data_IF_289398599589
#
_entry.id   IF_289398599589
#
_cell.length_a   1.000
_cell.length_b   1.000
_cell.length_c   1.000
_cell.angle_alpha   90.00
_cell.angle_beta   90.00
_cell.angle_gamma   90.00
#
_symmetry.space_group_name_H-M   'P 1'
#
loop_
_entity.id
_entity.type
_entity.pdbx_description
1 polymer ?
#
# COMPACT_ATOMS: atom_id res chain seq x y z
N UNK A 1 13.04 27.81 -0.05
CA UNK A 1 11.29 28.84 0.61
C UNK A 1 10.33 28.98 -0.83
N UNK A 2 10.91 29.82 -1.32
CA UNK A 2 10.48 30.54 -2.74
C UNK A 2 10.26 29.27 -3.67
N UNK A 3 10.81 28.90 -4.38
CA UNK A 3 11.13 27.24 -5.30
C UNK A 3 9.93 26.27 -5.15
N UNK A 4 10.16 26.40 -3.83
CA UNK A 4 9.58 25.09 -2.89
C UNK A 4 7.72 25.55 -2.57
N UNK A 5 7.74 26.61 -2.36
CA UNK A 5 5.97 27.55 -2.96
C UNK A 5 5.59 27.52 -4.30
N UNK A 6 6.64 27.97 -5.05
CA UNK A 6 6.18 27.62 -6.66
C UNK A 6 5.74 25.76 -7.50
N UNK A 7 6.78 25.28 -6.94
CA UNK A 7 6.72 23.75 -7.04
C UNK A 7 4.98 23.13 -6.69
N UNK A 8 4.70 23.79 -5.43
CA UNK A 8 3.53 23.68 -4.62
C UNK A 8 2.34 24.23 -5.14
N UNK A 9 2.17 25.40 -5.57
CA UNK A 9 1.39 26.04 -6.59
C UNK A 9 0.98 24.85 -7.71
N UNK A 10 1.90 24.49 -8.35
CA UNK A 10 1.89 24.34 -9.71
C UNK A 10 1.44 22.55 -9.93
N UNK A 11 1.97 21.98 -8.69
CA UNK A 11 1.88 20.14 -8.57
C UNK A 11 -0.20 20.55 -8.54
N UNK A 12 -0.74 21.01 -8.06
CA UNK A 12 -1.86 21.17 -8.31
C UNK A 12 -2.67 22.39 -8.52
N UNK A 13 -3.70 22.78 -9.63
CA UNK A 13 -4.33 23.91 -10.05
C UNK A 13 -5.07 24.18 -8.84
N UNK A 14 -5.77 25.42 -8.94
CA UNK A 14 -7.10 25.72 -8.00
C UNK A 14 -8.23 24.80 -8.37
N UNK A 15 -8.77 25.13 -9.51
CA UNK A 15 -9.81 24.32 -9.80
C UNK A 15 -9.72 22.91 -9.66
N UNK A 16 -8.40 22.16 -9.89
CA UNK A 16 -8.49 20.56 -9.54
C UNK A 16 -9.04 20.40 -7.84
N UNK A 17 -8.23 21.50 -7.13
CA UNK A 17 -8.33 21.24 -5.60
C UNK A 17 -9.92 21.22 -5.07
N UNK A 18 -10.68 22.59 -5.75
CA UNK A 18 -11.66 23.08 -5.38
C UNK A 18 -12.79 21.23 -6.04
N UNK A 19 -12.06 21.44 -7.37
CA UNK A 19 -13.21 19.69 -7.45
C UNK A 19 -13.01 18.76 -6.60
N UNK A 20 -11.69 18.40 -6.06
CA UNK A 20 -11.22 16.98 -5.09
C UNK A 20 -12.23 17.51 -3.75
N UNK A 21 -12.64 19.28 -3.30
CA UNK A 21 -13.47 20.07 -2.22
C UNK A 21 -15.20 20.06 -2.68
N UNK A 22 -15.36 19.03 -3.66
CA UNK A 22 -16.75 19.12 -4.16
C UNK A 22 -17.36 20.29 -4.44
N UNK A 23 -16.43 21.20 -4.57
CA UNK A 23 -16.81 22.54 -5.56
C UNK A 23 -17.66 22.31 -6.64
N UNK A 24 -18.37 22.61 -6.95
CA UNK A 24 -19.37 22.69 -8.51
C UNK A 24 -19.46 24.28 -8.96
N UNK A 25 -19.11 24.04 -10.40
CA UNK A 25 -18.72 25.57 -11.00
C UNK A 25 -18.22 25.08 -12.54
N UNK A 26 -19.68 25.78 -13.36
CA UNK A 26 -19.80 26.17 -14.61
C UNK A 26 -18.77 27.10 -15.58
N UNK A 27 -18.30 26.39 -16.78
CA UNK A 27 -17.43 27.31 -17.48
C UNK A 27 -17.96 28.14 -18.10
N UNK A 28 -18.22 30.07 -18.20
CA UNK A 28 -18.21 31.32 -18.22
C UNK A 28 -17.80 30.71 -20.06
N UNK A 29 -19.00 30.78 -20.60
CA UNK A 29 -18.98 30.54 -22.27
C UNK A 29 -17.41 29.77 -23.03
N UNK A 30 -16.90 30.32 -23.64
CA UNK A 30 -15.16 30.12 -24.15
C UNK A 30 -14.32 30.23 -23.34
N UNK A 31 -14.35 31.19 -22.07
CA UNK A 31 -13.12 31.77 -21.00
C UNK A 31 -12.42 30.33 -20.71
N UNK A 32 -11.40 30.99 -20.01
CA UNK A 32 -11.01 29.91 -18.75
C UNK A 32 -11.53 30.02 -17.67
N UNK A 33 -12.35 30.91 -17.45
CA UNK A 33 -13.24 30.97 -15.74
C UNK A 33 -14.03 29.75 -15.87
N UNK A 34 -14.61 29.88 -14.58
CA UNK A 34 -15.49 29.13 -14.01
C UNK A 34 -16.24 29.86 -12.99
N UNK A 35 -17.30 29.63 -12.89
CA UNK A 35 -18.30 30.47 -12.00
C UNK A 35 -19.20 29.53 -11.04
N UNK A 36 -19.12 29.60 -9.62
CA UNK A 36 -20.20 28.54 -8.68
C UNK A 36 -20.44 29.22 -7.53
N UNK A 37 -20.73 29.03 -6.76
CA UNK A 37 -21.11 29.05 -5.05
C UNK A 37 -19.70 29.58 -4.44
N UNK A 38 -19.81 30.42 -3.40
CA UNK A 38 -18.45 30.68 -2.94
C UNK A 38 -18.43 29.91 -1.39
N UNK A 39 -17.33 28.83 -1.64
CA UNK A 39 -16.99 28.54 -0.42
C UNK A 39 -16.86 29.17 0.55
N UNK A 40 -16.50 30.62 0.82
CA UNK A 40 -16.11 31.29 1.94
C UNK A 40 -17.05 31.89 2.51
N UNK A 41 -18.27 31.91 1.97
CA UNK A 41 -19.81 32.46 2.66
C UNK A 41 -20.75 32.20 2.24
N UNK A 42 -22.27 31.90 2.93
CA UNK A 42 -22.54 31.42 2.74
C UNK A 42 -23.85 32.44 1.03
N UNK A 43 -24.52 31.57 0.06
CA UNK A 43 -25.08 32.62 -1.02
C UNK A 43 -26.16 31.55 -1.97
N UNK A 44 -26.65 32.17 -2.39
CA UNK A 44 -27.88 31.87 -3.70
C UNK A 44 -27.67 31.73 -4.63
N UNK A 45 -26.92 32.95 -5.33
CA UNK A 45 -26.55 32.87 -6.59
C UNK A 45 -24.85 33.23 -7.10
N UNK A 46 -24.51 32.46 -7.74
CA UNK A 46 -23.44 32.34 -7.85
C UNK A 46 -21.95 33.18 -8.27
N UNK A 47 -21.50 33.94 -7.65
CA UNK A 47 -20.33 34.81 -7.18
C UNK A 47 -18.92 34.34 -7.44
N UNK A 48 -18.39 33.39 -7.37
CA UNK A 48 -16.83 33.01 -7.04
C UNK A 48 -16.64 32.48 -8.12
N UNK A 49 -15.76 33.28 -8.96
CA UNK A 49 -15.15 33.08 -10.29
C UNK A 49 -13.62 32.35 -9.70
N UNK A 50 -13.63 31.71 -10.68
CA UNK A 50 -12.23 30.62 -11.23
C UNK A 50 -11.29 30.94 -11.83
N UNK A 51 -10.37 31.42 -12.13
CA UNK A 51 -9.43 31.40 -13.38
C UNK A 51 -8.68 30.39 -14.02
N UNK A 52 -8.49 29.09 -14.81
CA UNK A 52 -8.03 28.05 -14.27
C UNK A 52 -6.59 27.70 -15.12
N UNK A 53 -6.74 29.08 -16.22
CA UNK A 53 -5.18 29.41 -16.38
C UNK A 53 -3.94 29.88 -15.52
N UNK A 54 -4.69 31.25 -14.94
CA UNK A 54 -3.91 31.62 -13.94
C UNK A 54 -4.11 30.94 -12.21
N UNK A 55 -4.67 30.35 -11.74
CA UNK A 55 -5.00 29.46 -11.03
C UNK A 55 -5.12 30.65 -9.62
N UNK A 56 -5.92 31.61 -10.37
CA UNK A 56 -6.98 32.28 -9.55
C UNK A 56 -7.95 32.31 -8.76
N UNK A 57 -9.03 33.09 -7.35
CA UNK A 57 -10.35 33.34 -7.73
C UNK A 57 -10.47 34.65 -7.00
N UNK A 58 -11.64 34.79 -7.56
CA UNK A 58 -12.37 35.89 -7.21
C UNK A 58 -13.99 35.89 -6.71
N UNK A 59 -13.96 36.30 -5.48
CA UNK A 59 -15.71 36.38 -5.24
C UNK A 59 -16.75 37.48 -5.22
N UNK A 60 -17.14 38.13 -6.27
CA UNK A 60 -17.97 39.52 -6.22
C UNK A 60 -18.73 39.59 -5.21
N UNK A 61 -19.09 38.32 -4.28
CA UNK A 61 -20.18 38.58 -3.01
C UNK A 61 -19.35 39.02 -1.65
N UNK A 62 -18.36 38.69 -1.41
CA UNK A 62 -17.58 38.76 -0.09
C UNK A 62 -16.73 39.60 -0.72
N UNK A 63 -16.13 39.63 -1.44
CA UNK A 63 -15.08 41.06 -2.32
C UNK A 63 -13.46 40.12 -2.13
N UNK A 64 -13.36 38.82 -1.52
CA UNK A 64 -12.27 38.05 -1.35
C UNK A 64 -11.88 37.35 -2.55
N UNK A 65 -10.48 37.29 -2.82
CA UNK A 65 -9.44 36.80 -3.89
C UNK A 65 -8.21 36.56 -3.78
N UNK A 66 -7.48 35.63 -4.22
CA UNK A 66 -6.37 35.38 -4.37
C UNK A 66 -5.86 33.63 -5.16
N UNK A 67 -4.77 32.76 -4.38
CA UNK A 67 -4.42 32.13 -5.20
C UNK A 67 -4.93 30.88 -4.27
N UNK A 68 -4.52 29.35 -4.64
CA UNK A 68 -4.74 28.61 -4.00
C UNK A 68 -4.59 28.35 -2.49
N UNK A 69 -3.56 29.13 -1.89
CA UNK A 69 -2.95 28.92 -0.64
C UNK A 69 -3.98 30.26 0.23
N UNK A 70 -4.09 31.18 -0.29
CA UNK A 70 -5.00 32.34 -0.07
C UNK A 70 -6.75 31.89 0.45
N UNK A 71 -6.81 30.80 -0.50
CA UNK A 71 -7.89 30.04 -0.08
C UNK A 71 -8.09 29.54 0.48
N UNK A 72 -6.98 28.43 1.31
CA UNK A 72 -7.18 27.61 2.40
C UNK A 72 -6.87 28.47 3.28
N UNK A 73 -5.91 29.91 3.26
CA UNK A 73 -5.93 30.38 4.92
C UNK A 73 -7.83 31.01 4.86
N UNK A 74 -8.50 31.09 3.90
CA UNK A 74 -9.88 31.86 3.73
C UNK A 74 -10.71 30.76 4.28
N UNK A 75 -10.97 29.71 4.40
CA UNK A 75 -11.64 28.93 4.40
C UNK A 75 -11.11 27.82 5.54
N UNK A 76 -10.18 27.83 5.77
CA UNK A 76 -9.77 27.13 7.49
C UNK A 76 -9.12 28.13 8.77
N UNK A 77 -9.34 29.32 8.26
CA UNK A 77 -8.41 30.75 9.56
C UNK A 77 -7.31 30.53 9.61
N UNK A 78 -6.09 29.88 8.97
CA UNK A 78 -4.80 29.68 9.04
C UNK A 78 -4.14 30.69 8.89
N UNK A 79 -2.63 30.57 9.20
CA UNK A 79 -2.03 31.57 8.75
C UNK A 79 -1.23 31.13 7.40
N UNK A 80 -0.66 32.12 6.69
CA UNK A 80 0.28 31.81 5.66
C UNK A 80 0.79 30.56 5.89
N UNK A 81 1.67 30.13 6.78
CA UNK A 81 2.66 29.18 7.31
C UNK A 81 1.77 27.97 7.30
N UNK A 82 0.56 27.61 7.99
CA UNK A 82 -0.07 26.99 8.38
C UNK A 82 -0.88 26.18 7.43
N UNK A 83 -1.23 27.20 6.29
CA UNK A 83 -1.79 26.79 4.71
C UNK A 83 -1.08 26.22 4.31
N UNK A 84 0.57 26.91 3.74
CA UNK A 84 1.30 26.13 3.02
C UNK A 84 1.34 24.57 3.99
N UNK A 85 1.66 24.76 4.89
CA UNK A 85 1.85 23.20 5.32
C UNK A 85 0.67 22.39 5.47
N UNK A 86 -0.58 22.94 5.41
CA UNK A 86 -1.40 22.03 4.76
C UNK A 86 -1.61 21.00 3.53
N UNK A 87 -1.60 22.23 2.86
CA UNK A 87 -1.24 22.08 1.46
C UNK A 87 -0.54 21.09 1.16
N UNK A 88 0.80 20.95 1.98
CA UNK A 88 2.02 20.09 1.37
C UNK A 88 1.53 18.90 1.80
N UNK A 89 0.85 18.68 2.94
CA UNK A 89 0.23 17.03 3.56
C UNK A 89 -0.64 16.62 2.60
N UNK A 90 -1.58 17.90 2.03
CA UNK A 90 -2.99 17.67 1.37
C UNK A 90 -2.52 17.17 -0.14
N UNK A 91 -1.65 17.87 -0.62
CA UNK A 91 -1.18 17.36 -2.14
C UNK A 91 0.20 16.30 -2.12
N UNK A 92 0.63 15.66 -1.06
CA UNK A 92 1.65 14.90 -1.01
C UNK A 92 0.80 13.50 -1.58
N UNK A 93 1.63 12.79 -2.05
CA UNK A 93 1.57 11.21 -2.87
C UNK A 93 0.65 10.46 -1.53
N UNK A 94 -0.19 9.69 -2.02
CA UNK A 94 -0.90 8.56 -1.27
C UNK A 94 0.36 7.46 -0.58
N UNK A 95 1.12 7.20 -1.39
CA UNK A 95 2.44 6.51 -1.20
C UNK A 95 3.29 6.85 0.41
N UNK A 96 3.30 8.08 0.35
CA UNK A 96 3.59 9.25 1.56
C UNK A 96 2.87 8.40 3.01
N UNK A 97 1.58 9.12 2.78
CA UNK A 97 0.70 9.03 4.12
C UNK A 97 0.76 7.41 4.30
N UNK A 98 0.60 6.45 3.33
CA UNK A 98 1.15 4.65 3.52
C UNK A 98 2.03 4.97 4.27
N UNK A 99 3.26 5.22 3.45
CA UNK A 99 4.63 5.10 4.37
C UNK A 99 4.68 5.55 5.79
N UNK A 100 3.72 6.73 6.24
CA UNK A 100 3.85 7.51 7.63
C UNK A 100 2.94 6.27 8.17
N UNK A 101 1.85 5.38 7.96
CA UNK A 101 1.07 4.64 8.51
C UNK A 101 1.59 3.43 8.55
N UNK A 102 2.59 2.66 7.69
CA UNK A 102 3.05 1.80 7.95
C UNK A 102 4.67 2.45 8.70
N UNK A 103 5.75 3.35 9.00
CA UNK A 103 5.58 4.22 9.66
C UNK A 103 5.39 3.61 11.51
N UNK A 104 4.16 4.21 11.66
CA UNK A 104 3.53 3.97 12.94
C UNK A 104 3.25 2.81 13.37
N UNK A 105 2.98 1.99 12.53
CA UNK A 105 2.57 -0.07 12.81
C UNK A 105 3.98 -0.35 13.17
N UNK A 106 4.90 0.04 12.67
CA UNK A 106 6.65 -0.77 13.22
C UNK A 106 6.62 -0.18 14.41
N UNK A 107 6.43 0.99 14.61
CA UNK A 107 6.58 1.92 16.45
C UNK A 107 5.70 0.95 17.29
N UNK A 108 4.30 0.70 16.85
CA UNK A 108 3.76 -0.01 17.55
C UNK A 108 3.93 -1.56 17.72
N UNK A 109 4.98 -2.27 16.81
CA UNK A 109 5.64 -3.72 17.14
C UNK A 109 6.12 -3.49 18.31
N UNK A 110 7.03 -2.31 18.16
CA UNK A 110 7.83 -2.51 19.64
C UNK A 110 7.07 -1.88 20.74
N UNK A 111 6.34 -1.76 20.75
CA UNK A 111 5.33 -0.78 21.98
C UNK A 111 4.30 -2.30 22.85
N UNK A 112 4.36 -3.34 21.45
CA UNK A 112 2.77 -4.57 21.87
C UNK A 112 3.63 -5.75 21.59
N UNK A 113 3.85 -6.08 22.86
CA UNK A 113 4.84 -7.76 22.83
C UNK A 113 3.93 -8.63 22.00
N UNK A 114 1.82 -8.60 22.21
CA UNK A 114 1.63 -9.44 21.08
C UNK A 114 1.55 -9.51 19.95
N UNK A 115 2.05 -8.69 18.67
CA UNK A 115 2.24 -8.27 17.92
C UNK A 115 3.91 -9.09 17.63
N UNK A 116 4.96 -9.22 18.57
CA UNK A 116 6.03 -9.76 18.56
C UNK A 116 6.03 -11.47 18.71
N UNK A 117 4.98 -11.50 20.04
CA UNK A 117 4.96 -13.05 19.94
C UNK A 117 4.02 -13.99 18.65
N UNK A 118 3.25 -13.30 18.18
CA UNK A 118 2.56 -13.96 17.37
C UNK A 118 3.53 -13.81 15.70
N UNK A 119 4.50 -12.90 15.80
CA UNK A 119 5.32 -13.28 14.88
C UNK A 119 6.49 -14.78 15.33
N UNK A 120 6.80 -14.67 16.16
CA UNK A 120 7.98 -15.77 17.08
C UNK A 120 6.84 -16.95 16.89
N UNK A 121 5.59 -17.54 16.72
CA UNK A 121 4.85 -18.15 16.88
C UNK A 121 4.38 -18.59 15.36
N UNK A 122 4.87 -17.83 14.59
CA UNK A 122 4.89 -18.08 13.06
C UNK A 122 6.27 -18.05 12.80
N UNK A 123 7.36 -18.46 13.22
CA UNK A 123 8.42 -18.45 13.05
C UNK A 123 9.00 -17.46 12.60
N UNK A 124 8.74 -16.04 12.52
CA UNK A 124 9.08 -14.70 12.57
C UNK A 124 10.14 -14.45 13.34
N UNK A 125 11.78 -14.77 13.95
CA UNK A 125 11.99 -14.07 15.32
C UNK A 125 13.60 -12.99 14.88
N UNK A 126 13.65 -12.95 13.78
CA UNK A 126 15.11 -12.10 13.52
C UNK A 126 15.02 -10.50 13.26
N UNK A 127 14.96 -9.78 14.14
CA UNK A 127 14.53 -8.42 14.62
C UNK A 127 15.08 -7.68 13.00
N UNK A 128 15.98 -7.74 12.86
CA UNK A 128 16.79 -7.18 11.11
C UNK A 128 15.81 -7.92 10.23
N UNK A 129 15.74 -8.85 9.79
CA UNK A 129 14.83 -9.41 8.95
C UNK A 129 13.20 -8.27 8.97
N UNK A 130 12.98 -8.29 9.81
CA UNK A 130 11.15 -7.34 10.17
C UNK A 130 11.75 -6.34 10.58
N UNK A 131 12.41 -5.98 10.55
CA UNK A 131 12.80 -4.05 10.28
C UNK A 131 13.24 -4.27 8.96
N UNK A 132 13.75 -4.62 8.12
CA UNK A 132 13.97 -5.17 6.75
C UNK A 132 12.48 -5.17 5.85
N UNK A 133 11.72 -6.19 6.31
CA UNK A 133 10.74 -5.97 5.69
C UNK A 133 9.26 -4.98 5.76
N UNK A 134 9.84 -4.44 6.96
CA UNK A 134 9.26 -3.06 7.45
C UNK A 134 7.48 -3.80 8.06
N UNK A 135 7.77 -5.09 8.75
CA UNK A 135 6.54 -5.33 9.38
C UNK A 135 6.18 -4.57 10.65
N UNK A 136 4.93 -4.09 11.09
CA UNK A 136 4.54 -3.47 11.85
C UNK A 136 3.54 -4.14 12.44
N UNK A 137 2.81 -3.81 13.62
CA UNK A 137 1.52 -4.21 14.40
C UNK A 137 0.61 -2.98 14.40
N UNK A 138 -0.93 -2.82 13.73
CA UNK A 138 -2.03 -2.77 14.06
C UNK A 138 -2.68 -3.49 15.37
N UNK A 139 -2.20 -1.97 16.44
CA UNK A 139 -3.34 -2.64 17.88
C UNK A 139 -4.66 -2.02 17.63
N UNK A 140 -4.91 -1.00 16.52
CA UNK A 140 -6.29 -0.47 16.32
C UNK A 140 -6.37 0.66 17.34
N UNK A 141 -7.12 1.64 16.77
CA UNK A 141 -7.96 2.88 17.65
C UNK A 141 -7.17 3.75 17.90
N UNK A 142 -6.18 4.20 17.36
CA UNK A 142 -4.73 5.39 17.10
C UNK A 142 -4.49 5.66 16.20
N UNK A 143 -4.80 5.17 15.09
CA UNK A 143 -3.91 5.60 13.41
C UNK A 143 -4.61 6.92 13.31
N UNK A 144 -5.85 7.18 13.52
CA UNK A 144 -6.39 8.53 12.94
C UNK A 144 -6.08 9.47 13.69
N UNK A 145 -5.70 9.50 14.74
CA UNK A 145 -5.10 10.86 15.55
C UNK A 145 -3.60 10.56 15.25
N UNK A 146 -2.81 9.75 15.02
CA UNK A 146 -1.47 9.56 15.24
C UNK A 146 -1.28 10.46 13.81
N UNK A 147 -2.42 10.13 12.35
CA UNK A 147 -1.97 11.04 11.22
C UNK A 147 -2.52 12.23 10.97
N UNK A 148 -4.03 12.59 12.11
CA UNK A 148 -4.69 13.72 12.01
C UNK A 148 -2.92 15.13 12.64
N UNK A 149 -2.31 14.26 13.62
CA UNK A 149 -1.43 15.23 14.73
C UNK A 149 -0.13 15.63 13.66
N UNK A 150 0.14 15.08 12.31
CA UNK A 150 0.75 15.41 10.99
C UNK A 150 0.06 16.21 9.83
N UNK A 151 -0.80 16.89 10.46
CA UNK A 151 -2.16 17.76 9.15
C UNK A 151 -2.41 16.90 8.21
N UNK A 152 -2.78 15.55 8.27
CA UNK A 152 -3.47 14.96 7.21
C UNK A 152 -5.12 14.94 7.41
N UNK A 153 -5.76 15.52 6.46
CA UNK A 153 -7.50 15.54 6.67
C UNK A 153 -7.94 14.21 6.69
N UNK A 154 -9.08 14.00 7.09
CA UNK A 154 -9.69 12.65 7.64
C UNK A 154 -10.20 12.02 6.48
N UNK A 155 -10.65 12.70 5.26
CA UNK A 155 -10.87 12.61 3.75
C UNK A 155 -9.84 11.99 3.24
N UNK A 156 -8.51 12.61 3.51
CA UNK A 156 -7.49 11.67 2.48
C UNK A 156 -7.21 10.19 3.14
N UNK A 157 -7.33 10.76 4.65
CA UNK A 157 -6.98 8.91 5.49
C UNK A 157 -8.29 8.01 5.23
N UNK A 158 -9.17 8.34 4.59
CA UNK A 158 -10.09 7.56 4.49
C UNK A 158 -10.59 7.07 2.61
N UNK A 159 -9.97 7.95 2.08
CA UNK A 159 -9.61 7.75 0.62
C UNK A 159 -8.17 6.60 0.26
N UNK A 160 -7.41 6.75 1.62
CA UNK A 160 -6.08 5.96 1.18
C UNK A 160 -6.60 4.65 1.89
N UNK A 161 -7.73 4.27 2.28
CA UNK A 161 -8.61 2.84 2.67
C UNK A 161 -7.60 2.62 4.14
N UNK A 162 -7.35 3.83 4.94
CA UNK A 162 -7.02 3.54 6.53
C UNK A 162 -7.76 3.25 7.76
N UNK A 163 -9.03 4.45 7.61
CA UNK A 163 -10.46 4.35 8.48
C UNK A 163 -11.28 3.57 7.26
N UNK A 164 -12.65 3.41 7.97
CA UNK A 164 -13.78 2.63 7.35
C UNK A 164 -14.34 4.26 7.47
N UNK A 165 -15.49 3.70 6.85
CA UNK A 165 -16.57 5.29 6.64
C UNK A 165 -17.15 6.01 7.96
N UNK A 166 -16.84 4.90 9.09
CA UNK A 166 -17.15 5.01 10.12
C UNK A 166 -16.28 5.83 11.23
N UNK A 167 -15.09 5.89 10.62
CA UNK A 167 -13.80 6.37 11.41
C UNK A 167 -12.97 5.55 11.99
N UNK A 168 -13.17 4.40 12.08
CA UNK A 168 -12.51 3.06 12.85
C UNK A 168 -11.08 3.18 11.99
N UNK A 169 -10.40 2.47 12.34
CA UNK A 169 -8.93 1.89 11.72
C UNK A 169 -9.12 0.48 10.91
N UNK A 170 -9.04 0.65 9.89
CA UNK A 170 -9.01 -0.67 8.98
C UNK A 170 -8.42 -1.41 9.30
N UNK A 171 -7.25 -1.74 10.15
CA UNK A 171 -6.32 -2.92 10.93
C UNK A 171 -6.69 -2.45 12.43
N UNK A 172 -6.81 -3.66 12.67
CA UNK A 172 -6.99 -3.72 14.33
C UNK A 172 -6.65 -5.02 15.11
N UNK A 173 -5.70 -5.78 15.56
CA UNK A 173 -4.94 -6.44 16.23
C UNK A 173 -4.43 -7.24 14.65
N UNK A 174 -3.76 -6.41 13.92
CA UNK A 174 -2.74 -7.29 12.90
C UNK A 174 -1.33 -6.94 12.86
N UNK A 175 -0.85 -7.86 12.09
CA UNK A 175 0.63 -8.00 11.99
C UNK A 175 0.36 -7.39 10.61
N UNK A 176 0.96 -6.34 10.38
CA UNK A 176 1.10 -5.57 8.79
C UNK A 176 2.20 -5.76 8.02
N UNK A 177 2.05 -5.94 6.70
CA UNK A 177 3.41 -5.92 5.74
C UNK A 177 3.20 -4.75 4.85
N UNK A 178 4.30 -4.08 4.75
CA UNK A 178 4.28 -2.55 3.49
C UNK A 178 3.79 -3.69 2.42
N UNK A 179 3.06 -3.75 1.41
CA UNK A 179 3.27 -3.09 0.08
C UNK A 179 4.03 -2.29 -1.02
N UNK A 180 5.29 -2.87 -1.33
CA UNK A 180 5.69 -1.57 -2.22
C UNK A 180 6.18 -2.24 -3.72
N UNK A 181 5.66 -1.20 -4.25
CA UNK A 181 5.93 -0.72 -5.83
C UNK A 181 7.39 -0.31 -5.97
N UNK A 182 8.03 -0.08 -6.39
CA UNK A 182 9.21 0.39 -6.41
C UNK A 182 9.57 0.97 -5.61
N UNK A 183 10.35 2.37 -4.86
CA UNK A 183 10.82 2.76 -3.41
C UNK A 183 9.29 3.25 -2.82
N UNK A 184 8.03 2.94 -3.07
CA UNK A 184 7.18 3.68 -2.69
C UNK A 184 5.97 2.50 -2.00
N UNK A 185 5.60 2.56 -0.63
CA UNK A 185 4.42 2.19 -0.45
C UNK A 185 3.82 2.12 -1.13
N UNK A 186 2.67 1.29 -1.81
CA UNK A 186 1.35 1.78 -2.69
C UNK A 186 -0.13 0.48 -1.79
N UNK A 187 0.16 -0.26 -1.04
CA UNK A 187 -0.76 -0.94 -0.42
C UNK A 187 -0.31 -1.51 1.28
N UNK A 188 -1.33 -2.14 2.06
CA UNK A 188 -0.98 -2.45 3.46
C UNK A 188 -1.59 -3.85 3.11
N UNK A 189 -0.79 -4.82 3.69
CA UNK A 189 -1.47 -6.15 4.42
C UNK A 189 -1.35 -6.28 5.48
N UNK A 190 -2.54 -6.82 6.00
CA UNK A 190 -3.08 -7.20 7.73
C UNK A 190 -3.17 -8.73 7.92
N UNK A 191 -2.28 -9.50 8.56
CA UNK A 191 -2.68 -10.47 9.41
C UNK A 191 -3.61 -10.50 10.47
N UNK A 192 -4.78 -11.00 10.77
CA UNK A 192 -5.60 -10.76 12.15
C UNK A 192 -4.69 -12.13 13.38
N UNK A 193 -4.40 -11.44 14.33
CA UNK A 193 -4.20 -11.96 15.21
C UNK A 193 -5.16 -13.32 15.82
N UNK A 194 -5.02 -14.07 16.66
CA UNK A 194 -6.00 -14.80 17.55
C UNK A 194 -7.06 -14.98 17.42
N UNK A 195 -8.09 -14.28 16.28
CA UNK A 195 -9.17 -14.96 15.60
C UNK A 195 -9.10 -14.95 14.27
N UNK A 196 -9.58 -16.25 13.59
CA UNK A 196 -9.74 -16.39 12.42
C UNK A 196 -10.09 -15.40 11.45
N UNK A 197 -10.05 -14.10 11.52
CA UNK A 197 -10.71 -13.13 10.10
C UNK A 197 -9.34 -13.27 9.15
N UNK A 198 -10.05 -13.53 7.99
CA UNK A 198 -9.33 -13.49 6.57
C UNK A 198 -8.36 -12.27 6.26
N UNK A 199 -7.03 -12.76 5.94
CA UNK A 199 -6.43 -11.57 5.35
C UNK A 199 -7.18 -9.97 4.69
N UNK A 200 -6.64 -8.95 5.03
CA UNK A 200 -6.89 -7.67 4.83
C UNK A 200 -6.01 -7.29 4.01
N UNK A 201 -6.11 -6.54 2.87
CA UNK A 201 -5.41 -5.91 1.76
C UNK A 201 -5.82 -4.42 1.75
N UNK A 202 -5.64 -3.45 1.98
CA UNK A 202 -6.56 -2.38 1.63
C UNK A 202 -7.11 -1.93 0.56
N UNK A 203 -8.17 -1.22 0.21
CA UNK A 203 -8.87 -1.03 -1.06
C UNK A 203 -8.02 -0.80 -2.16
N UNK A 204 -6.76 -1.02 -2.61
CA UNK A 204 -5.94 -0.50 -3.53
C UNK A 204 -5.00 -1.63 -4.07
N UNK A 205 -4.92 -1.79 -5.20
CA UNK A 205 -4.33 -2.30 -6.08
C UNK A 205 -2.94 -2.71 -5.43
N UNK A 206 -2.90 -4.21 -4.59
CA UNK A 206 -1.51 -4.85 -3.75
C UNK A 206 -0.45 -4.00 -4.90
N UNK A 207 0.11 -3.83 -5.85
CA UNK A 207 1.11 -3.50 -6.49
C UNK A 207 1.55 -4.76 -7.49
N UNK A 208 2.93 -4.67 -7.57
CA UNK A 208 3.51 -6.28 -8.27
C UNK A 208 3.66 -7.08 -6.46
N UNK A 209 4.93 -7.82 -7.63
CA UNK A 209 5.26 -9.49 -6.15
C UNK A 209 6.06 -8.53 -4.92
N UNK A 210 6.21 -9.31 -3.83
CA UNK A 210 6.15 -8.46 -2.62
C UNK A 210 7.62 -8.89 -2.22
N UNK A 211 8.64 -7.76 -2.27
CA UNK A 211 10.30 -7.38 -2.37
C UNK A 211 10.72 -7.44 -3.45
N UNK A 212 10.11 -7.39 -4.96
CA UNK A 212 10.53 -7.55 -6.02
C UNK A 212 12.19 -6.82 -6.18
N UNK A 213 11.93 -5.87 -5.95
CA UNK A 213 13.27 -4.92 -5.82
C UNK A 213 14.35 -5.51 -5.24
N UNK A 214 14.56 -6.24 -4.31
CA UNK A 214 15.44 -7.11 -3.86
C UNK A 214 15.46 -8.61 -4.58
N UNK A 215 14.77 -8.79 -5.08
CA UNK A 215 15.14 -10.42 -5.93
C UNK A 215 14.84 -10.32 -7.51
N UNK A 216 14.31 -9.41 -7.65
CA UNK A 216 14.64 -9.02 -9.59
C UNK A 216 15.74 -9.71 -10.24
N UNK A 217 17.11 -8.93 -9.90
CA UNK A 217 18.08 -9.99 -10.23
C UNK A 217 18.54 -11.20 -9.93
N UNK A 218 17.51 -12.00 -8.99
CA UNK A 218 17.86 -13.34 -9.12
C UNK A 218 17.77 -14.06 -10.03
N UNK A 219 18.28 -14.72 -10.86
CA UNK A 219 17.87 -15.87 -11.86
C UNK A 219 17.17 -17.06 -11.56
N UNK A 220 17.44 -17.71 -10.19
CA UNK A 220 16.26 -18.62 -9.60
C UNK A 220 15.56 -17.91 -8.75
N UNK A 221 14.17 -17.84 -8.92
CA UNK A 221 13.31 -17.70 -7.65
C UNK A 221 12.34 -18.05 -7.52
N UNK A 222 12.25 -18.15 -6.32
CA UNK A 222 11.09 -18.95 -5.04
C UNK A 222 9.86 -18.10 -4.79
N UNK A 223 8.75 -18.72 -5.37
CA UNK A 223 7.78 -18.20 -5.59
C UNK A 223 6.50 -18.50 -4.50
N UNK A 224 6.05 -17.87 -3.56
CA UNK A 224 5.23 -18.13 -2.55
C UNK A 224 4.40 -17.81 -2.43
N UNK A 225 3.01 -18.36 -1.59
CA UNK A 225 1.82 -17.42 -1.37
C UNK A 225 1.54 -16.63 -0.72
N UNK A 226 2.44 -16.51 0.50
CA UNK A 226 1.63 -16.09 1.83
C UNK A 226 3.03 -15.30 2.14
N UNK A 227 2.45 -13.99 3.07
CA UNK A 227 3.99 -13.20 3.54
C UNK A 227 5.10 -13.88 4.60
N UNK A 228 4.21 -14.76 5.21
CA UNK A 228 4.95 -15.81 5.98
C UNK A 228 5.67 -16.60 5.57
N UNK A 229 5.46 -17.21 4.53
CA UNK A 229 6.27 -18.24 3.91
C UNK A 229 7.29 -17.42 3.38
N UNK A 230 7.14 -15.95 3.00
CA UNK A 230 8.50 -15.71 2.24
C UNK A 230 9.43 -15.22 3.92
N UNK A 231 8.43 -14.64 4.54
CA UNK A 231 9.54 -14.14 5.82
C UNK A 231 10.45 -15.35 6.47
N UNK A 232 10.17 -16.67 6.60
CA UNK A 232 10.37 -17.78 6.83
C UNK A 232 11.82 -17.95 6.29
N UNK A 233 11.71 -18.11 4.58
CA UNK A 233 12.57 -18.60 3.98
C UNK A 233 13.30 -17.27 3.54
N UNK A 234 13.20 -16.13 3.87
CA UNK A 234 14.23 -15.38 3.82
C UNK A 234 15.42 -15.25 5.37
N UNK A 235 14.73 -15.59 6.37
CA UNK A 235 15.06 -16.14 7.64
C UNK A 235 15.90 -17.32 7.73
N UNK A 236 15.93 -18.40 7.03
CA UNK A 236 16.41 -19.48 6.34
C UNK A 236 17.34 -19.18 5.54
N UNK A 237 17.84 -18.14 4.71
CA UNK A 237 18.85 -17.27 3.99
C UNK A 237 18.36 -17.64 2.10
N UNK A 238 17.20 -18.18 1.86
CA UNK A 238 16.22 -17.87 0.86
C UNK A 238 15.90 -16.76 0.24
N UNK A 239 16.79 -16.16 0.20
CA UNK A 239 16.85 -14.28 0.05
C UNK A 239 16.67 -14.30 -1.76
N UNK A 240 15.92 -14.94 -2.41
CA UNK A 240 15.54 -15.21 -3.36
C UNK A 240 13.95 -15.38 -3.36
N UNK A 241 13.32 -15.30 -2.68
CA UNK A 241 11.99 -15.30 -2.35
C UNK A 241 11.30 -14.07 -2.12
N UNK A 242 9.96 -14.15 -3.36
CA UNK A 242 8.96 -13.39 -3.37
C UNK A 242 8.22 -13.54 -3.90
N UNK A 243 7.00 -12.94 -3.12
CA UNK A 243 5.35 -13.87 -2.91
C UNK A 243 4.25 -13.00 -3.42
N UNK A 244 3.60 -13.71 -4.23
CA UNK A 244 2.32 -13.00 -4.87
C UNK A 244 1.29 -12.40 -4.02
N UNK A 245 0.90 -12.71 -3.02
CA UNK A 245 -0.23 -12.38 -1.96
C UNK A 245 -1.56 -12.65 -2.12
N UNK A 246 -1.42 -14.07 -2.22
CA UNK A 246 -2.39 -15.05 -2.67
C UNK A 246 -2.47 -15.66 -4.16
N UNK A 247 -2.90 -16.87 -4.18
CA UNK A 247 -2.99 -17.87 -5.43
C UNK A 247 -3.44 -17.47 -7.04
N UNK A 248 -3.80 -16.36 -7.12
CA UNK A 248 -3.75 -15.58 -8.53
C UNK A 248 -2.69 -14.51 -8.42
N UNK A 249 -2.08 -14.51 -9.92
CA UNK A 249 -0.63 -13.53 -10.14
C UNK A 249 -1.53 -12.40 -11.06
N UNK A 250 -1.48 -11.16 -10.79
CA UNK A 250 -1.80 -10.01 -11.29
C UNK A 250 -1.04 -9.85 -12.77
N UNK A 251 -1.49 -9.42 -13.65
CA UNK A 251 -0.73 -8.65 -15.21
C UNK A 251 0.61 -7.92 -15.09
N UNK A 252 0.82 -7.55 -13.87
CA UNK A 252 1.99 -6.87 -13.40
C UNK A 252 2.90 -7.92 -12.88
N UNK A 253 2.60 -8.60 -11.76
CA UNK A 253 3.03 -9.83 -11.30
C UNK A 253 3.87 -10.60 -12.23
N UNK A 254 2.57 -11.05 -13.10
CA UNK A 254 3.46 -11.98 -14.45
C UNK A 254 4.02 -11.25 -15.24
N UNK A 255 4.28 -9.96 -15.84
CA UNK A 255 5.37 -9.20 -16.22
C UNK A 255 6.77 -9.15 -15.32
N UNK A 256 6.55 -9.03 -14.30
CA UNK A 256 7.46 -8.97 -13.50
C UNK A 256 8.79 -10.25 -13.47
N UNK A 257 7.78 -11.42 -13.32
CA UNK A 257 8.26 -12.75 -13.69
C UNK A 257 8.88 -13.07 -15.43
N UNK A 258 8.40 -12.30 -16.27
CA UNK A 258 9.03 -12.41 -17.71
C UNK A 258 10.17 -11.50 -17.86
N UNK A 259 10.49 -10.80 -16.83
CA UNK A 259 11.51 -9.31 -17.33
C UNK A 259 12.84 -10.17 -17.69
N UNK A 260 12.98 -11.12 -16.87
CA UNK A 260 14.32 -12.31 -17.81
C UNK A 260 13.89 -13.34 -18.34
N UNK A 261 13.84 -13.86 -19.97
CA UNK A 261 13.53 -15.01 -20.21
C UNK A 261 14.09 -16.52 -20.09
N UNK A 262 15.44 -16.20 -18.91
CA UNK A 262 16.35 -17.41 -18.91
C UNK A 262 15.44 -17.68 -16.99
N UNK A 263 15.01 -16.86 -16.70
CA UNK A 263 14.65 -17.62 -15.26
C UNK A 263 13.51 -18.54 -15.01
N UNK A 264 14.01 -19.39 -13.89
CA UNK A 264 13.49 -20.13 -13.09
C UNK A 264 12.59 -20.28 -12.39
N UNK A 265 11.44 -20.05 -12.23
CA UNK A 265 10.17 -19.75 -11.02
C UNK A 265 10.41 -21.51 -10.32
N UNK A 266 10.48 -21.26 -9.38
CA UNK A 266 10.53 -22.37 -8.16
C UNK A 266 8.90 -21.86 -7.21
N UNK A 267 7.71 -22.94 -7.79
CA UNK A 267 6.57 -22.96 -6.89
C UNK A 267 6.71 -23.31 -5.51
N UNK A 268 6.49 -22.83 -4.40
CA UNK A 268 6.18 -23.59 -3.40
C UNK A 268 5.24 -22.95 -2.40
N UNK A 269 4.32 -23.53 -2.99
CA UNK A 269 2.80 -23.53 -2.38
C UNK A 269 2.05 -24.62 -1.84
N UNK A 270 1.17 -24.18 -0.82
CA UNK A 270 0.36 -25.01 -0.15
C UNK A 270 -0.10 -25.96 -0.83
N UNK A 271 -0.47 -27.15 -0.68
CA UNK A 271 -0.74 -28.29 -1.20
C UNK A 271 -2.06 -28.94 -0.05
N UNK A 272 -3.14 -27.72 -0.23
CA UNK A 272 -4.17 -27.97 0.69
C UNK A 272 -4.93 -28.76 -0.05
N UNK A 273 -5.69 -29.72 0.57
CA UNK A 273 -6.45 -30.76 0.15
C UNK A 273 -7.81 -30.51 -0.22
N UNK A 274 -8.25 -29.03 0.16
CA UNK A 274 -9.38 -28.51 -0.15
C UNK A 274 -9.50 -28.21 -1.46
N UNK A 275 -10.80 -28.94 -2.67
CA UNK A 275 -10.60 -28.64 -3.45
C UNK A 275 -10.22 -27.11 -4.18
N UNK A 276 -10.74 -26.45 -3.45
CA UNK A 276 -10.75 -24.95 -4.05
C UNK A 276 -9.54 -24.47 -4.16
N UNK A 277 -8.37 -24.94 -3.22
CA UNK A 277 -6.85 -24.72 -3.20
C UNK A 277 -6.71 -25.26 -4.41
N UNK A 278 -6.69 -26.18 -4.49
CA UNK A 278 -5.89 -27.05 -5.39
C UNK A 278 -6.14 -26.48 -6.87
N UNK A 279 -7.58 -26.16 -7.11
CA UNK A 279 -8.18 -25.72 -8.22
C UNK A 279 -7.22 -24.10 -8.61
N UNK A 280 -7.31 -23.41 -7.74
CA UNK A 280 -6.39 -22.21 -7.80
C UNK A 280 -4.66 -22.16 -8.03
N UNK A 281 -4.27 -23.21 -7.56
CA UNK A 281 -3.06 -23.44 -7.87
C UNK A 281 -2.86 -24.05 -9.26
N UNK A 282 -3.55 -25.04 -9.73
CA UNK A 282 -3.64 -25.49 -11.16
C UNK A 282 -4.01 -24.13 -12.39
N UNK A 283 -5.25 -23.26 -11.55
CA UNK A 283 -5.03 -22.66 -12.32
C UNK A 283 -3.75 -21.44 -12.87
N UNK A 284 -3.00 -21.42 -11.54
CA UNK A 284 -1.95 -20.59 -11.46
C UNK A 284 -0.64 -21.39 -12.35
N UNK A 285 -0.41 -22.86 -12.19
CA UNK A 285 0.23 -23.39 -12.64
C UNK A 285 -0.08 -23.82 -14.45
N UNK A 286 -1.17 -23.26 -14.63
CA UNK A 286 -1.82 -23.47 -16.33
C UNK A 286 -1.38 -21.95 -17.11
N UNK A 287 -1.76 -20.81 -16.10
CA UNK A 287 -1.41 -19.74 -16.19
C UNK A 287 0.38 -19.82 -16.73
N UNK A 288 1.23 -19.80 -15.81
CA UNK A 288 2.51 -20.14 -15.94
C UNK A 288 3.16 -20.88 -16.89
N UNK A 289 2.88 -21.99 -17.50
CA UNK A 289 2.69 -22.72 -18.23
C UNK A 289 2.95 -22.25 -20.00
N UNK A 290 1.68 -21.50 -19.74
CA UNK A 290 0.94 -20.97 -21.26
C UNK A 290 2.15 -19.72 -21.51
N UNK A 291 3.01 -19.00 -20.47
CA UNK A 291 3.98 -17.82 -20.69
C UNK A 291 4.94 -18.27 -20.97
N UNK A 292 6.09 -19.32 -21.03
CA UNK A 292 6.84 -20.18 -21.21
C UNK A 292 8.27 -19.98 -20.77
N UNK A 293 7.84 -19.61 -19.37
CA UNK A 293 8.76 -19.21 -17.86
C UNK A 293 9.66 -21.06 -17.80
N UNK A 294 10.29 -20.90 -17.34
CA UNK A 294 11.03 -21.95 -16.53
C UNK A 294 10.20 -22.40 -14.93
N UNK A 295 9.38 -23.26 -15.01
CA UNK A 295 8.85 -23.65 -13.92
C UNK A 295 8.82 -24.22 -13.26
N UNK A 296 8.93 -24.78 -12.10
CA UNK A 296 9.34 -25.67 -11.03
C UNK A 296 8.77 -26.31 -9.97
N UNK A 297 8.09 -27.40 -9.66
CA UNK A 297 7.17 -27.40 -8.36
C UNK A 297 8.12 -28.06 -7.21
N UNK A 298 7.99 -27.19 -6.57
CA UNK A 298 8.92 -27.74 -4.71
C UNK A 298 7.65 -28.37 -3.98
N UNK A 299 7.61 -29.74 -4.25
CA UNK A 299 6.83 -31.04 -3.11
C UNK A 299 7.25 -30.73 -1.61
N UNK A 300 6.45 -30.01 -1.03
CA UNK A 300 6.38 -29.77 -0.06
C UNK A 300 5.96 -30.83 1.05
N UNK A 301 6.28 -31.51 2.76
CA UNK A 301 5.54 -32.55 2.84
C UNK A 301 3.58 -32.32 3.31
N UNK A 302 2.53 -33.18 2.47
CA UNK A 302 1.56 -33.04 2.99
C UNK A 302 1.24 -31.98 4.33
N UNK A 303 -0.17 -31.48 3.78
CA UNK A 303 -0.28 -30.22 4.70
C UNK A 303 0.70 -29.23 5.33
N UNK A 304 1.55 -28.91 5.04
CA UNK A 304 2.56 -28.11 5.14
C UNK A 304 2.89 -26.73 3.85
N UNK A 305 2.41 -25.54 4.14
CA UNK A 305 3.00 -24.30 3.67
C UNK A 305 4.82 -24.33 3.66
N UNK A 306 5.55 -23.67 3.40
CA UNK A 306 6.87 -23.22 3.98
C UNK A 306 6.63 -22.58 5.52
N UNK A 307 6.11 -21.86 5.75
CA UNK A 307 5.68 -21.33 7.20
C UNK A 307 5.82 -22.42 7.87
N UNK A 308 4.63 -23.22 7.88
CA UNK A 308 4.06 -24.39 8.88
C UNK A 308 5.53 -25.46 8.95
N UNK A 309 6.13 -25.50 7.41
CA UNK A 309 7.16 -26.32 7.37
C UNK A 309 8.50 -26.14 8.36
N UNK A 310 8.74 -24.96 8.69
CA UNK A 310 9.66 -24.63 9.23
C UNK A 310 9.59 -24.25 10.91
N UNK A 311 8.13 -23.91 11.07
CA UNK A 311 8.06 -24.17 12.32
C UNK A 311 7.45 -25.56 12.89
N UNK A 312 7.13 -26.13 12.24
CA UNK A 312 7.26 -27.87 12.91
C UNK A 312 8.62 -28.20 12.77
N UNK A 313 9.85 -27.67 12.52
CA UNK A 313 11.27 -27.85 13.11
C UNK A 313 12.34 -28.09 11.78
N UNK A 314 11.55 -28.20 10.68
CA UNK A 314 12.54 -28.15 9.29
C UNK A 314 13.45 -26.89 9.36
N UNK A 315 14.55 -27.57 8.59
CA UNK A 315 15.88 -26.28 8.61
C UNK A 315 16.25 -26.15 7.30
N UNK A 316 17.07 -24.95 6.84
CA UNK A 316 17.09 -24.47 5.53
C UNK A 316 17.94 -25.73 4.68
N UNK A 317 18.44 -26.74 4.89
CA UNK A 317 18.89 -27.56 4.38
C UNK A 317 18.17 -28.61 3.68
N UNK A 318 16.79 -28.70 4.95
CA UNK A 318 15.99 -29.68 4.54
C UNK A 318 15.08 -28.89 3.48
N UNK A 319 14.88 -27.88 3.53
CA UNK A 319 14.48 -27.00 1.79
C UNK A 319 14.90 -26.74 1.09
N UNK A 320 16.53 -26.76 1.01
CA UNK A 320 17.41 -26.90 0.01
C UNK A 320 17.83 -27.74 -0.91
N UNK A 321 17.39 -29.28 0.07
CA UNK A 321 17.11 -30.52 -0.93
C UNK A 321 15.48 -30.84 -1.34
N UNK A 322 14.46 -30.21 -0.98
CA UNK A 322 12.90 -30.25 -2.05
C UNK A 322 13.56 -28.88 -2.96
N UNK A 323 14.18 -27.80 -2.87
CA UNK A 323 14.26 -27.54 -4.17
C UNK A 323 15.48 -28.33 -5.33
N UNK A 324 16.43 -28.62 -4.57
CA UNK A 324 17.05 -29.63 -5.53
C UNK A 324 16.66 -30.81 -6.17
N UNK A 325 15.26 -31.24 -5.53
CA UNK A 325 14.44 -31.98 -5.73
C UNK A 325 12.67 -31.81 -6.94
N UNK A 326 12.94 -30.58 -7.00
CA UNK A 326 11.62 -29.91 -7.99
C UNK A 326 11.76 -30.18 -9.33
N UNK A 327 10.30 -30.60 -9.44
CA UNK A 327 9.98 -31.24 -10.52
C UNK A 327 9.70 -30.21 -11.84
N UNK A 328 10.42 -30.58 -13.28
CA UNK A 328 9.42 -29.55 -13.99
C UNK A 328 8.30 -29.44 -14.29
N UNK A 329 6.88 -28.38 -14.28
CA UNK A 329 5.97 -28.34 -14.72
C UNK A 329 5.31 -28.94 -16.05
#
# INVERSE_FOLDING_TARGET
MGEDLERLKQRVPLLQYLNRHQWTGHRVGTSPEFVGLCPLHEETHPSFYVNAQKSLFYCHGCRRGGDLIRLVELSHHFSFRESVAYLAEELAPTSQLLARAAGFYQLELHRHREGIDYLAQRGVHDAKLIAELGIGYARGGNLRAYLQGFGYSLERVLEAGLINPQGADTFCRRVIFPCRQQDHIVSLYGRSIGRAFPPRLLPRPKGGLFAWESVHEFRDIILVEGLFDLAVLWQAGFRNTTCASGTHLTPTQLAQLREDPDRCVYIAFDQDENQAGQNAANDLLQCLDKTGLNVRLVELPAGHDPNSYFTAGATGQDFAHLLQQAAPL
#
